data_IF_847898604033
#
_entry.id   IF_847898604033
#
_cell.length_a   1.000
_cell.length_b   1.000
_cell.length_c   1.000
_cell.angle_alpha   90.00
_cell.angle_beta   90.00
_cell.angle_gamma   90.00
#
_symmetry.space_group_name_H-M   'P 1'
#
loop_
_entity.id
_entity.type
_entity.pdbx_description
1 polymer ?
#
# COMPACT_ATOMS: atom_id res chain seq x y z
N UNK A 1 8.99 0.26 -8.44
CA UNK A 1 7.92 -0.11 -7.35
C UNK A 1 8.17 1.50 -6.65
N UNK A 2 6.78 2.13 -6.39
CA UNK A 2 6.51 2.63 -5.91
C UNK A 2 5.89 3.40 -4.71
N UNK A 3 6.42 4.20 -3.71
CA UNK A 3 5.67 4.16 -2.71
C UNK A 3 4.56 4.99 -2.40
N UNK A 4 3.69 4.84 -1.71
CA UNK A 4 2.58 5.51 -1.51
C UNK A 4 2.69 6.60 -0.05
N UNK A 5 3.29 7.86 -0.09
CA UNK A 5 2.90 8.62 1.28
C UNK A 5 2.90 9.87 0.37
N UNK A 6 2.68 10.77 1.44
CA UNK A 6 2.78 12.24 0.85
C UNK A 6 3.47 13.43 1.48
N UNK A 7 4.98 12.45 1.61
CA UNK A 7 5.92 13.51 1.66
C UNK A 7 6.96 13.34 0.67
N UNK A 8 7.59 14.56 0.61
CA UNK A 8 8.70 14.52 -0.39
C UNK A 8 9.69 13.41 -0.14
N UNK A 9 10.64 12.37 -0.54
CA UNK A 9 11.26 11.65 -0.09
C UNK A 9 12.58 10.80 -1.40
N UNK A 10 13.05 9.91 -1.12
CA UNK A 10 14.33 9.33 -1.89
C UNK A 10 13.57 8.62 -2.89
N UNK A 11 12.34 7.97 -2.52
CA UNK A 11 12.04 7.22 -3.63
C UNK A 11 11.47 8.10 -4.76
N UNK A 12 10.49 9.41 -4.62
CA UNK A 12 9.91 10.40 -5.24
C UNK A 12 11.08 10.66 -6.59
N UNK A 13 12.29 10.94 -5.97
CA UNK A 13 13.53 10.95 -7.14
C UNK A 13 13.44 9.93 -7.69
N UNK A 14 13.18 8.52 -7.52
CA UNK A 14 13.98 7.29 -8.13
C UNK A 14 12.81 6.68 -9.16
N UNK A 15 11.72 7.08 -8.68
CA UNK A 15 10.67 5.88 -9.02
C UNK A 15 9.58 7.15 -9.46
N UNK A 16 9.80 7.94 -9.09
CA UNK A 16 8.00 9.06 -9.05
C UNK A 16 6.93 8.14 -8.72
N UNK A 17 5.79 9.53 -9.24
CA UNK A 17 4.05 9.20 -8.50
C UNK A 17 3.76 7.65 -9.46
N UNK A 18 2.98 6.89 -8.62
CA UNK A 18 2.07 6.17 -9.61
C UNK A 18 1.46 7.16 -10.63
N UNK A 19 1.51 6.64 -11.55
CA UNK A 19 0.07 7.69 -12.62
C UNK A 19 -0.85 7.10 -12.47
N UNK A 20 -1.80 8.32 -12.44
CA UNK A 20 -3.20 8.45 -12.45
C UNK A 20 -3.83 7.25 -13.84
N UNK A 21 -4.87 6.63 -13.36
CA UNK A 21 -5.40 6.09 -14.07
C UNK A 21 -4.80 4.03 -13.67
N UNK A 22 -3.25 3.78 -13.20
CA UNK A 22 -2.65 2.90 -13.21
C UNK A 22 -3.30 1.67 -12.56
N UNK A 23 -2.85 0.65 -13.19
CA UNK A 23 -2.98 -0.53 -12.07
C UNK A 23 -1.58 -0.98 -11.19
N UNK A 24 -2.19 -1.56 -10.08
CA UNK A 24 -0.25 -2.12 -9.61
C UNK A 24 -0.77 -3.22 -8.73
N UNK A 25 0.44 -4.51 -7.86
CA UNK A 25 0.45 -4.38 -6.61
C UNK A 25 0.34 -4.14 -5.85
N UNK A 26 -0.14 -4.05 -4.74
CA UNK A 26 -0.33 -2.97 -3.32
C UNK A 26 0.17 -4.22 -2.63
N UNK A 27 1.57 -3.87 -1.74
CA UNK A 27 1.55 -4.21 -0.43
C UNK A 27 1.90 -3.66 0.47
N UNK A 28 0.82 -4.41 1.92
CA UNK A 28 0.63 -3.93 2.81
C UNK A 28 1.43 -4.61 3.97
N UNK A 29 2.23 -3.97 4.88
CA UNK A 29 2.90 -4.12 5.64
C UNK A 29 2.44 -4.68 7.44
N UNK A 30 2.17 -5.52 8.08
CA UNK A 30 1.65 -5.15 8.63
C UNK A 30 2.07 -4.43 10.21
N UNK A 31 3.46 -3.93 10.36
CA UNK A 31 4.61 -2.80 11.28
C UNK A 31 4.24 -1.59 11.20
N UNK A 32 3.58 -1.56 9.96
CA UNK A 32 3.23 0.42 9.50
C UNK A 32 2.05 0.09 8.63
N UNK A 33 1.11 -1.14 9.07
CA UNK A 33 -0.43 -0.76 8.13
C UNK A 33 -1.14 0.20 8.08
N UNK A 34 -1.39 0.35 6.94
CA UNK A 34 -2.04 2.06 5.96
C UNK A 34 -3.57 1.37 5.85
N UNK A 35 -4.58 2.06 5.82
CA UNK A 35 -6.22 1.13 5.60
C UNK A 35 -5.64 1.06 3.92
N UNK A 36 -5.96 0.11 3.34
CA UNK A 36 -5.83 -0.03 1.87
C UNK A 36 -7.04 1.12 0.71
N UNK A 37 -6.13 1.93 0.38
CA UNK A 37 -6.70 3.39 -0.32
C UNK A 37 -7.51 2.70 -1.59
N UNK A 38 -8.74 3.25 -1.08
CA UNK A 38 -10.04 2.82 -2.00
C UNK A 38 -10.20 4.26 -2.08
N UNK A 39 -10.99 4.28 -2.99
CA UNK A 39 -12.00 5.24 -3.47
C UNK A 39 -12.93 6.16 -2.27
N UNK A 40 -12.82 7.63 -2.25
CA UNK A 40 -12.26 8.29 -2.95
C UNK A 40 -11.16 8.95 -3.65
N UNK A 41 -10.13 8.63 -2.68
CA UNK A 41 -8.93 9.00 -2.53
C UNK A 41 -7.58 7.79 -2.50
N UNK A 42 -8.04 7.14 -3.84
CA UNK A 42 -7.44 5.93 -3.82
C UNK A 42 -7.63 4.93 -4.57
N UNK A 43 -7.37 3.43 -5.35
CA UNK A 43 -8.21 2.88 -5.98
C UNK A 43 -9.50 2.80 -6.32
N UNK A 44 -10.15 2.41 -7.70
CA UNK A 44 -11.11 1.99 -7.76
C UNK A 44 -11.50 1.30 -7.27
N UNK A 45 -10.71 0.18 -7.15
CA UNK A 45 -10.85 -1.66 -7.05
C UNK A 45 -9.26 -1.83 -6.38
N UNK A 46 -9.31 -3.04 -5.59
CA UNK A 46 -8.45 -3.75 -4.96
C UNK A 46 -9.08 -5.01 -4.54
N UNK A 47 -8.47 -5.99 -4.79
CA UNK A 47 -8.58 -7.25 -4.53
C UNK A 47 -7.43 -8.43 -3.79
N UNK A 48 -8.07 -8.70 -2.69
CA UNK A 48 -6.93 -9.36 -2.16
C UNK A 48 -6.35 -10.71 -2.80
N UNK A 49 -5.35 -10.74 -2.84
CA UNK A 49 -4.98 -11.77 -3.46
C UNK A 49 -4.21 -12.99 -2.63
N UNK A 50 -3.35 -12.38 -1.30
CA UNK A 50 -2.61 -13.47 -0.23
C UNK A 50 -2.20 -12.68 0.51
N UNK A 51 -1.75 -13.23 1.93
CA UNK A 51 -0.86 -12.79 2.84
C UNK A 51 0.46 -14.02 2.82
N UNK A 52 1.33 -13.67 3.35
CA UNK A 52 2.36 -13.93 3.63
C UNK A 52 2.79 -13.43 5.26
N UNK A 53 3.08 -14.78 6.30
CA UNK A 53 3.86 -14.48 7.11
C UNK A 53 5.13 -14.76 7.37
N UNK A 54 6.11 -13.28 7.64
CA UNK A 54 7.18 -13.83 8.41
C UNK A 54 7.18 -14.24 9.50
N UNK A 55 8.03 -15.68 10.04
CA UNK A 55 8.19 -16.20 11.15
C UNK A 55 9.77 -16.47 11.75
N UNK A 56 10.13 -15.82 12.98
CA UNK A 56 11.21 -15.70 13.52
C UNK A 56 10.95 -16.39 14.86
N UNK A 57 11.29 -17.48 14.99
CA UNK A 57 11.57 -18.19 16.11
C UNK A 57 10.24 -19.24 16.52
N UNK A 58 9.27 -19.10 15.45
CA UNK A 58 8.13 -19.57 15.30
C UNK A 58 7.08 -18.78 15.63
N UNK A 59 7.48 -17.01 15.90
CA UNK A 59 7.01 -16.51 15.89
C UNK A 59 6.34 -15.46 14.79
N UNK A 60 5.52 -14.74 14.29
CA UNK A 60 4.77 -14.13 13.18
C UNK A 60 5.49 -12.69 14.27
N UNK A 61 6.26 -12.13 13.10
CA UNK A 61 7.39 -10.92 13.63
C UNK A 61 6.48 -9.87 12.48
N UNK A 62 5.74 -10.70 11.29
CA UNK A 62 5.29 -9.41 10.32
C UNK A 62 4.38 -10.12 9.10
N UNK A 63 3.63 -9.81 8.53
CA UNK A 63 2.56 -10.19 7.79
C UNK A 63 2.73 -9.03 6.04
N UNK A 64 2.35 -9.64 5.50
CA UNK A 64 2.44 -8.98 4.05
C UNK A 64 1.83 -9.15 3.24
N UNK A 65 0.74 -8.34 3.18
CA UNK A 65 -1.00 -8.48 2.37
C UNK A 65 -0.30 -7.76 0.90
N UNK A 66 -0.87 -8.62 -0.62
CA UNK A 66 -1.23 -8.59 -1.74
C UNK A 66 -2.33 -8.85 -2.27
N UNK A 67 -2.50 -7.00 -2.75
CA UNK A 67 -3.79 -6.71 -3.42
C UNK A 67 -3.70 -6.23 -4.77
N UNK A 68 -4.50 -6.90 -5.83
CA UNK A 68 -4.66 -6.44 -7.31
C UNK A 68 -5.55 -5.53 -6.81
N UNK A 69 -4.50 -4.14 -6.91
CA UNK A 69 -5.47 -2.48 -7.34
C UNK A 69 -5.33 -2.24 -8.72
N UNK A 70 -6.52 -1.52 -9.04
CA UNK A 70 -6.96 -1.34 -9.90
C UNK A 70 -7.43 0.23 -9.99
N UNK A 71 -7.13 1.52 -11.37
CA UNK A 71 -7.78 2.55 -11.47
C UNK A 71 -7.15 3.56 -10.57
N UNK A 72 -6.03 3.87 -9.87
CA UNK A 72 -5.11 4.93 -8.90
C UNK A 72 -5.93 6.67 -9.37
N UNK A 73 -6.20 7.00 -8.73
CA UNK A 73 -7.33 8.30 -8.52
C UNK A 73 -5.81 9.76 -8.51
N UNK A 74 -4.77 9.17 -7.97
CA UNK A 74 -3.81 10.45 -7.84
C UNK A 74 -3.83 11.08 -6.45
N UNK A 75 -4.74 10.55 -5.99
CA UNK A 75 -4.92 11.53 -5.15
C UNK A 75 -4.95 11.14 -3.65
N UNK A 76 -3.69 10.00 -2.94
CA UNK A 76 -3.68 9.34 -1.63
C UNK A 76 -4.18 10.55 -0.41
N UNK A 77 -4.88 9.77 -0.05
CA UNK A 77 -4.84 10.08 1.76
C UNK A 77 -4.88 8.74 2.58
N UNK A 78 -3.54 8.34 2.87
CA UNK A 78 -3.35 7.85 3.70
C UNK A 78 -3.78 7.43 5.28
N UNK A 79 -4.34 6.91 5.38
CA UNK A 79 -4.70 6.46 7.29
C UNK A 79 -3.89 5.26 8.06
N UNK A 80 -3.31 5.70 8.60
CA UNK A 80 -2.30 4.86 9.71
C UNK A 80 -3.38 3.63 10.23
N UNK A 81 -3.57 2.89 10.14
CA UNK A 81 -4.59 1.63 10.89
C UNK A 81 -4.02 1.49 12.50
N UNK A 82 -4.81 2.25 13.16
CA UNK A 82 -5.10 2.20 14.57
C UNK A 82 -4.62 3.56 15.48
N UNK A 83 -4.28 4.97 14.38
CA UNK A 83 -4.48 6.40 15.15
C UNK A 83 -5.63 6.64 15.22
N UNK A 84 -6.05 7.45 16.68
CA UNK A 84 -6.80 7.51 17.17
C UNK A 84 -8.09 8.42 16.30
#
# INVERSE_FOLDING_TARGET
>A
MHVLEDRFDQFDMWAGDLPVGADTLLVDWSQLAYTVPQAPHGFAHCEFLQAQDVRRLGSTIATFRFYACRRWSGSPQPQLQGSP
#
